data_IF_555787928969
#
_entry.id   IF_555787928969
#
_cell.length_a   1.000
_cell.length_b   1.000
_cell.length_c   1.000
_cell.angle_alpha   90.00
_cell.angle_beta   90.00
_cell.angle_gamma   90.00
#
_symmetry.space_group_name_H-M   'P 1'
#
loop_
_entity.id
_entity.type
_entity.pdbx_description
1 polymer ?
#
# COMPACT_ATOMS: atom_id res chain seq x y z
N UNK A 1 -41.38 -3.06 -5.13
CA UNK A 1 -40.20 -2.19 -4.26
C UNK A 1 -38.55 -3.29 -4.29
N UNK A 2 -38.03 -2.97 -5.76
CA UNK A 2 -36.89 -3.57 -5.43
C UNK A 2 -35.41 -3.16 -4.50
N UNK A 3 -35.22 -3.84 -3.78
CA UNK A 3 -34.33 -3.18 -2.73
C UNK A 3 -32.64 -3.29 -3.75
N UNK A 4 -32.42 -2.05 -3.87
CA UNK A 4 -31.17 -1.77 -4.22
C UNK A 4 -30.09 -2.25 -2.78
N UNK A 5 -29.35 -3.36 -3.32
CA UNK A 5 -28.22 -3.87 -2.28
C UNK A 5 -27.31 -3.19 -2.58
N UNK A 6 -26.82 -2.40 -1.74
CA UNK A 6 -25.49 -1.52 -1.39
C UNK A 6 -24.52 -1.73 -1.60
N UNK A 7 -23.68 -2.10 -2.68
CA UNK A 7 -22.39 -2.55 -3.24
C UNK A 7 -21.56 -1.47 -2.15
N UNK A 8 -20.91 -1.76 -1.19
CA UNK A 8 -20.25 -0.70 -0.28
C UNK A 8 -18.70 -1.68 -0.70
N UNK A 9 -17.73 -0.76 -1.79
CA UNK A 9 -16.52 -0.93 -2.41
C UNK A 9 -15.70 0.03 -1.21
N UNK A 10 -14.14 -0.66 -1.27
CA UNK A 10 -13.30 0.12 -0.71
C UNK A 10 -11.96 0.32 -1.69
N UNK A 11 -11.24 1.25 -1.54
CA UNK A 11 -10.21 1.46 -2.20
C UNK A 11 -8.86 1.68 -1.28
N UNK A 12 -7.84 0.99 -1.74
CA UNK A 12 -6.65 1.03 -0.97
C UNK A 12 -5.50 1.86 -2.09
N UNK A 13 -4.43 2.60 -1.51
CA UNK A 13 -3.43 3.21 -2.37
C UNK A 13 -2.23 3.08 -1.66
N UNK A 14 -1.31 1.77 -2.64
CA UNK A 14 0.27 2.65 -1.95
C UNK A 14 0.95 3.13 -3.38
N UNK A 15 1.68 3.86 -1.96
CA UNK A 15 2.78 5.51 -3.31
C UNK A 15 4.15 4.18 -3.57
N UNK A 16 4.32 4.91 -5.34
CA UNK A 16 4.92 4.09 -6.10
C UNK A 16 6.53 4.34 -6.10
N UNK A 17 6.86 3.33 -5.71
CA UNK A 17 8.88 3.59 -5.82
C UNK A 17 9.36 2.63 -6.80
N UNK A 18 9.68 3.03 -7.50
CA UNK A 18 11.20 1.78 -8.04
C UNK A 18 12.29 1.40 -6.80
N UNK A 19 12.11 -0.30 -6.81
CA UNK A 19 12.43 -1.00 -5.87
C UNK A 19 13.57 -1.97 -6.34
N UNK A 20 14.90 -1.99 -5.98
CA UNK A 20 15.63 -2.96 -6.11
C UNK A 20 15.42 -4.52 -5.91
N UNK A 21 15.82 -5.44 -6.38
CA UNK A 21 14.79 -6.80 -6.64
C UNK A 21 14.96 -7.13 -5.05
N UNK A 22 16.13 -6.93 -4.44
CA UNK A 22 16.82 -7.25 -3.40
C UNK A 22 16.18 -6.42 -1.81
N UNK A 23 15.18 -5.62 -2.14
CA UNK A 23 14.10 -4.87 -0.91
C UNK A 23 12.88 -5.62 -1.04
N UNK A 24 12.45 -6.72 -1.79
CA UNK A 24 11.36 -7.16 -2.28
C UNK A 24 10.86 -7.94 -1.15
N UNK A 25 11.49 -8.30 0.49
CA UNK A 25 11.16 -9.05 1.66
C UNK A 25 10.16 -8.72 2.11
N UNK A 26 9.21 -9.12 2.99
CA UNK A 26 8.44 -8.84 4.32
C UNK A 26 8.65 -8.00 5.18
N UNK A 27 8.66 -6.82 5.33
CA UNK A 27 9.34 -6.36 6.12
C UNK A 27 7.99 -5.97 7.59
N UNK A 28 8.25 -6.30 8.67
CA UNK A 28 7.12 -5.52 9.61
C UNK A 28 7.79 -4.17 10.05
N UNK A 29 6.27 -3.80 9.98
CA UNK A 29 6.44 -1.98 10.18
C UNK A 29 7.06 -1.80 11.89
N UNK A 30 7.91 -1.66 11.91
CA UNK A 30 8.68 -1.26 13.01
C UNK A 30 9.63 0.01 12.75
N UNK A 31 9.81 0.90 13.68
CA UNK A 31 10.59 1.83 13.28
C UNK A 31 12.42 1.68 12.62
N UNK A 32 12.41 0.20 13.03
CA UNK A 32 13.82 -0.01 12.42
C UNK A 32 12.86 -0.61 11.06
N UNK A 33 12.53 -0.64 10.80
CA UNK A 33 12.51 -1.13 8.94
C UNK A 33 11.67 0.14 8.49
N UNK A 34 11.13 0.89 9.26
CA UNK A 34 10.44 1.99 8.37
C UNK A 34 11.28 3.47 8.14
N UNK A 35 12.02 3.39 8.98
CA UNK A 35 13.56 4.03 8.63
C UNK A 35 14.69 3.94 8.61
N UNK A 36 15.02 3.12 9.69
CA UNK A 36 16.59 2.88 9.87
C UNK A 36 17.26 1.82 8.63
N UNK A 37 16.66 1.11 8.15
CA UNK A 37 16.95 0.51 6.88
C UNK A 37 17.12 1.70 5.57
N UNK A 38 16.47 2.40 5.69
CA UNK A 38 16.72 3.51 4.49
C UNK A 38 17.88 4.13 4.89
N UNK A 39 18.49 4.28 6.32
CA UNK A 39 19.91 4.80 6.06
C UNK A 39 20.53 4.16 6.11
N UNK A 40 20.66 2.62 6.53
CA UNK A 40 21.57 1.74 6.01
C UNK A 40 21.22 1.71 4.26
N UNK A 41 20.80 1.55 3.32
CA UNK A 41 20.82 1.25 2.47
C UNK A 41 20.91 2.91 2.05
N UNK A 42 20.94 4.14 2.34
CA UNK A 42 21.99 4.75 1.78
C UNK A 42 23.20 4.98 1.73
N UNK A 43 23.46 4.66 3.14
CA UNK A 43 25.40 4.72 3.25
C UNK A 43 25.85 3.58 2.17
N UNK A 44 24.98 2.08 2.50
CA UNK A 44 25.69 1.20 1.37
C UNK A 44 25.70 1.38 0.52
N UNK A 45 25.23 2.54 -0.50
CA UNK A 45 24.40 2.98 -1.32
C UNK A 45 25.81 3.77 -1.81
N UNK A 46 25.92 4.87 -0.88
CA UNK A 46 27.03 5.85 -1.52
C UNK A 46 28.66 5.58 -1.10
N UNK A 47 28.73 4.31 -0.07
CA UNK A 47 29.65 3.72 -0.10
C UNK A 47 30.34 2.82 -1.51
N UNK A 48 29.39 2.68 -2.34
CA UNK A 48 29.48 2.23 -3.93
C UNK A 48 29.11 3.19 -5.07
N UNK A 49 29.43 4.62 -4.40
CA UNK A 49 29.44 6.22 -5.08
C UNK A 49 27.68 6.07 -5.90
N UNK A 50 26.98 5.33 -5.64
CA UNK A 50 25.27 5.57 -5.48
C UNK A 50 24.77 6.29 -4.74
N UNK A 51 24.15 7.43 -5.85
CA UNK A 51 23.39 8.38 -4.80
C UNK A 51 21.87 7.51 -4.67
N UNK A 52 21.33 7.51 -3.77
CA UNK A 52 20.12 6.48 -3.43
C UNK A 52 18.74 7.26 -4.01
N UNK A 53 18.71 9.10 -3.51
CA UNK A 53 18.12 10.01 -3.59
C UNK A 53 17.53 10.26 -4.62
N UNK A 54 18.52 9.96 -5.52
CA UNK A 54 18.40 10.53 -7.35
C UNK A 54 17.85 9.17 -7.80
N UNK A 55 17.72 7.72 -7.61
CA UNK A 55 17.92 6.91 -8.05
C UNK A 55 16.79 6.59 -7.73
N UNK A 56 16.26 6.35 -6.92
CA UNK A 56 14.78 6.42 -6.58
C UNK A 56 13.95 7.33 -6.23
N UNK A 57 12.78 7.65 -7.02
CA UNK A 57 12.26 8.99 -7.39
C UNK A 57 10.78 8.13 -7.40
N UNK A 58 9.69 8.95 -7.76
CA UNK A 58 8.37 8.86 -8.07
C UNK A 58 8.02 8.59 -9.40
N UNK A 59 7.38 7.84 -9.71
CA UNK A 59 6.35 7.63 -11.28
C UNK A 59 5.91 8.85 -11.40
N UNK A 60 6.48 9.49 -13.00
CA UNK A 60 5.41 10.65 -13.64
C UNK A 60 3.93 10.20 -13.92
N UNK A 61 3.56 8.77 -13.66
CA UNK A 61 2.09 8.54 -13.81
C UNK A 61 1.12 9.30 -12.37
N UNK A 62 1.77 10.04 -11.34
CA UNK A 62 0.96 10.54 -10.26
C UNK A 62 0.25 11.64 -10.72
N UNK A 63 0.33 12.39 -11.45
CA UNK A 63 -0.37 13.84 -12.03
C UNK A 63 -1.70 13.76 -12.07
N UNK A 64 -2.21 12.49 -12.68
CA UNK A 64 -2.84 12.75 -13.17
C UNK A 64 -3.95 11.72 -12.48
N UNK A 65 -3.61 10.53 -11.66
CA UNK A 65 -3.85 9.66 -10.34
C UNK A 65 -5.28 9.69 -10.32
N UNK A 66 -5.30 10.88 -9.25
CA UNK A 66 -7.20 11.09 -8.69
C UNK A 66 -7.47 11.50 -9.45
N UNK A 67 -7.38 12.07 -10.51
CA UNK A 67 -8.42 12.52 -11.65
C UNK A 67 -9.02 11.27 -12.42
N UNK A 68 -8.42 9.98 -12.30
CA UNK A 68 -8.57 8.63 -12.81
C UNK A 68 -9.74 7.89 -11.92
N UNK A 69 -9.46 7.84 -10.69
CA UNK A 69 -9.64 7.40 -9.68
C UNK A 69 -11.12 8.10 -10.05
N UNK A 70 -11.05 9.51 -9.79
CA UNK A 70 -12.93 10.30 -9.94
C UNK A 70 -13.52 9.74 -11.10
N UNK A 71 -13.20 9.24 -12.32
CA UNK A 71 -13.52 8.61 -13.63
C UNK A 71 -14.55 7.26 -13.08
N UNK A 72 -14.11 6.70 -12.42
CA UNK A 72 -13.86 4.66 -12.26
C UNK A 72 -14.96 4.98 -10.82
N UNK A 73 -14.58 5.97 -10.19
CA UNK A 73 -14.82 5.71 -8.33
C UNK A 73 -15.76 6.92 -8.26
N UNK A 74 -17.32 6.52 -7.04
CA UNK A 74 -17.88 7.18 -6.37
C UNK A 74 -18.31 7.03 -5.54
N UNK A 75 -17.92 8.36 -5.43
CA UNK A 75 -17.62 8.13 -3.27
C UNK A 75 -18.72 8.60 -2.90
N UNK A 76 -18.67 8.26 -1.66
CA UNK A 76 -19.74 8.54 -0.74
C UNK A 76 -19.61 10.28 -0.19
N UNK A 77 -20.70 10.64 0.22
CA UNK A 77 -20.66 11.99 0.50
C UNK A 77 -19.91 11.90 1.68
N UNK A 78 -19.70 11.35 2.87
CA UNK A 78 -19.35 11.54 4.34
C UNK A 78 -18.19 10.81 4.26
N UNK A 79 -17.47 10.14 3.16
CA UNK A 79 -16.70 9.10 3.26
C UNK A 79 -15.76 8.98 3.90
N UNK A 80 -15.10 7.93 4.60
CA UNK A 80 -14.04 8.08 5.45
C UNK A 80 -12.54 7.84 5.01
N UNK A 81 -11.88 9.04 4.57
CA UNK A 81 -10.64 8.67 4.40
C UNK A 81 -9.46 8.50 5.74
N UNK A 82 -8.79 7.56 5.71
CA UNK A 82 -7.61 6.99 6.43
C UNK A 82 -5.80 6.91 5.45
N UNK A 83 -5.30 7.72 6.58
CA UNK A 83 -4.09 7.70 6.29
C UNK A 83 -3.16 7.24 7.27
N UNK A 84 -2.54 5.56 6.96
CA UNK A 84 -1.92 5.40 7.42
C UNK A 84 0.31 4.80 7.44
N UNK A 85 0.57 4.14 8.30
CA UNK A 85 1.97 3.23 7.75
C UNK A 85 1.58 1.93 7.51
N UNK A 86 0.60 1.33 7.68
CA UNK A 86 0.23 -0.21 7.44
C UNK A 86 -0.76 -0.62 6.86
N UNK A 87 -0.45 -1.99 6.02
CA UNK A 87 -2.08 -2.35 5.09
C UNK A 87 -2.97 -3.27 5.98
N UNK A 88 -2.32 -3.50 7.24
CA UNK A 88 -3.37 -4.12 7.96
C UNK A 88 -4.60 -3.20 8.39
N UNK A 89 -4.27 -2.13 8.06
CA UNK A 89 -5.47 -1.07 8.79
C UNK A 89 -6.90 -1.43 7.80
N UNK A 90 -6.01 -1.78 6.20
CA UNK A 90 -7.47 -1.99 5.48
C UNK A 90 -8.22 -3.45 5.87
N UNK A 91 -7.50 -3.94 6.68
CA UNK A 91 -8.64 -5.07 6.81
C UNK A 91 -9.75 -4.31 7.97
N UNK A 92 -9.06 -3.78 9.08
CA UNK A 92 -10.87 -3.37 10.00
C UNK A 92 -11.27 -2.39 9.15
N UNK A 93 -11.05 -1.26 8.11
CA UNK A 93 -11.59 -0.35 7.96
C UNK A 93 -12.60 -0.94 7.11
N UNK A 94 -12.45 -2.38 6.23
CA UNK A 94 -13.47 -2.79 5.33
C UNK A 94 -14.54 -3.58 6.25
N UNK A 95 -14.26 -4.10 7.71
CA UNK A 95 -15.44 -4.47 8.60
C UNK A 95 -16.03 -3.78 9.00
N UNK A 96 -15.55 -2.22 9.16
CA UNK A 96 -15.98 -1.38 9.81
C UNK A 96 -17.26 -0.66 9.06
N UNK A 97 -17.04 -0.92 7.65
CA UNK A 97 -17.91 -0.15 6.89
C UNK A 97 -18.48 -1.38 6.07
N UNK A 98 -18.49 -2.65 6.42
CA UNK A 98 -19.40 -3.59 5.67
C UNK A 98 -19.28 -4.19 4.15
N UNK A 99 -18.13 -3.76 3.71
CA UNK A 99 -17.31 -3.63 2.67
C UNK A 99 -17.54 -5.21 2.25
N UNK A 100 -18.69 -4.99 0.57
CA UNK A 100 -18.47 -6.18 -0.10
C UNK A 100 -17.35 -6.77 -0.64
N UNK A 101 -16.64 -5.67 -1.40
CA UNK A 101 -16.30 -5.78 -2.13
C UNK A 101 -14.57 -4.93 -1.81
N UNK A 102 -12.95 -5.24 -2.24
CA UNK A 102 -12.21 -4.34 -2.07
C UNK A 102 -11.38 -4.04 -3.12
N UNK A 103 -10.94 -3.32 -3.65
CA UNK A 103 -10.03 -2.47 -4.62
C UNK A 103 -8.51 -2.33 -4.21
N UNK A 104 -7.63 -2.78 -4.32
CA UNK A 104 -6.05 -3.08 -4.17
C UNK A 104 -5.50 -2.28 -4.79
N UNK A 105 -5.09 -0.77 -5.07
CA UNK A 105 -4.05 -0.67 -5.98
C UNK A 105 -2.65 -0.40 -5.25
N UNK A 106 -1.88 -1.15 -6.01
CA UNK A 106 -0.68 -1.83 -5.06
C UNK A 106 0.61 -2.48 -6.38
N UNK A 107 1.84 -2.25 -5.48
CA UNK A 107 2.16 -3.63 -6.36
C UNK A 107 1.89 -4.76 -6.32
N UNK A 108 1.43 -5.56 -4.86
CA UNK A 108 1.56 -6.58 -4.08
C UNK A 108 0.04 -7.13 -3.41
N UNK A 109 -0.33 -7.79 -4.40
CA UNK A 109 -1.64 -8.49 -4.19
C UNK A 109 -1.79 -8.83 -2.41
N UNK A 110 -1.57 -9.09 -1.90
CA UNK A 110 -1.19 -8.98 -0.42
C UNK A 110 -2.55 -10.45 0.36
N UNK A 111 -2.73 -11.16 -0.36
CA UNK A 111 -3.57 -12.41 -0.39
C UNK A 111 -2.91 -13.24 0.68
N UNK A 112 -1.38 -13.11 0.75
CA UNK A 112 -0.82 -14.46 1.60
C UNK A 112 0.07 -15.23 0.78
N UNK A 113 1.44 -14.74 1.21
CA UNK A 113 2.44 -15.48 0.86
C UNK A 113 2.75 -17.13 1.44
N UNK A 114 3.10 -17.96 0.37
CA UNK A 114 3.26 -19.23 1.39
C UNK A 114 1.57 -20.09 0.95
N UNK A 115 0.92 -19.50 -0.07
CA UNK A 115 -0.46 -20.41 -0.28
C UNK A 115 -1.64 -20.26 0.83
N UNK A 116 -2.57 -20.79 1.19
CA UNK A 116 -3.97 -20.77 1.96
C UNK A 116 -3.79 -20.83 3.29
N UNK A 117 -2.34 -21.06 3.64
CA UNK A 117 -2.12 -21.31 5.16
C UNK A 117 -1.29 -20.19 5.97
N UNK A 118 -1.36 -19.33 5.13
CA UNK A 118 -0.48 -17.46 5.19
C UNK A 118 -2.06 -16.97 6.25
N UNK A 119 -3.02 -17.76 5.73
CA UNK A 119 -4.31 -16.72 5.93
C UNK A 119 -4.85 -17.16 8.18
N UNK A 120 -3.92 -18.54 8.35
CA UNK A 120 -4.12 -18.64 9.32
C UNK A 120 -3.50 -18.50 10.10
N UNK A 121 -2.28 -17.56 10.05
CA UNK A 121 -1.28 -16.65 10.81
C UNK A 121 -1.88 -15.48 11.56
N UNK A 122 -1.41 -14.63 11.76
CA UNK A 122 -1.65 -13.14 12.83
C UNK A 122 -1.79 -12.30 11.75
N UNK A 123 -2.75 -10.93 11.34
CA UNK A 123 -2.84 -10.60 10.70
C UNK A 123 -2.01 -9.62 10.68
N UNK A 124 -1.63 -9.25 9.24
CA UNK A 124 -0.27 -8.40 8.78
C UNK A 124 -0.23 -8.29 7.50
N UNK A 125 0.32 -7.01 6.74
CA UNK A 125 0.94 -6.40 5.84
C UNK A 125 0.40 -7.66 4.43
N UNK A 126 0.99 -8.32 4.77
CA UNK A 126 0.79 -9.58 3.31
C UNK A 126 -0.10 -10.34 3.51
N UNK A 127 -0.78 -10.50 4.27
CA UNK A 127 -2.21 -11.26 4.30
C UNK A 127 -3.24 -11.15 4.37
N UNK A 128 -3.45 -9.62 4.91
CA UNK A 128 -4.70 -8.80 5.09
C UNK A 128 -6.02 -9.18 4.06
N UNK A 129 -5.37 -9.27 3.13
CA UNK A 129 -6.90 -9.43 1.55
C UNK A 129 -7.03 -10.27 1.86
N UNK A 130 -6.33 -11.93 1.96
CA UNK A 130 -6.39 -12.94 1.91
C UNK A 130 -7.45 -13.46 3.37
N UNK A 131 -7.05 -12.91 4.59
CA UNK A 131 -7.43 -12.88 5.71
C UNK A 131 -9.34 -12.55 5.52
N UNK A 132 -9.38 -11.51 5.12
CA UNK A 132 -10.92 -10.71 4.22
C UNK A 132 -11.62 -12.13 3.43
N UNK A 133 -11.02 -12.47 2.80
CA UNK A 133 -11.56 -13.13 1.86
C UNK A 133 -11.69 -14.86 2.50
N UNK A 134 -10.95 -15.33 3.22
CA UNK A 134 -11.01 -16.29 4.01
C UNK A 134 -12.25 -16.54 5.44
N UNK A 135 -12.38 -15.69 6.32
CA UNK A 135 -13.30 -15.29 6.96
C UNK A 135 -14.70 -14.71 6.45
N UNK A 136 -14.77 -14.74 4.92
CA UNK A 136 -15.68 -14.42 4.56
C UNK A 136 -16.55 -12.56 4.68
N UNK A 137 -15.92 -11.87 4.99
CA UNK A 137 -16.15 -10.59 5.33
C UNK A 137 -16.00 -9.89 4.22
N UNK A 138 -15.75 -10.59 2.84
CA UNK A 138 -15.52 -9.71 1.63
C UNK A 138 -15.82 -11.27 0.50
N UNK A 139 -16.96 -10.50 -0.48
CA UNK A 139 -17.33 -11.52 -1.69
C UNK A 139 -16.24 -11.60 -2.72
N UNK A 140 -15.48 -10.63 -2.50
CA UNK A 140 -14.31 -10.09 -3.86
C UNK A 140 -13.46 -9.47 -3.63
N UNK A 141 -12.28 -9.88 -4.08
CA UNK A 141 -10.61 -8.55 -3.83
C UNK A 141 -10.59 -8.42 -5.51
N UNK A 142 -10.29 -7.12 -5.84
CA UNK A 142 -9.49 -6.57 -7.03
C UNK A 142 -8.22 -5.79 -6.80
N UNK A 143 -7.79 -6.02 -7.62
CA UNK A 143 -6.11 -5.77 -7.64
C UNK A 143 -6.18 -5.17 -8.75
N UNK A 144 -5.76 -3.98 -8.69
CA UNK A 144 -4.78 -3.52 -9.71
C UNK A 144 -3.65 -3.17 -9.62
N UNK A 145 -2.66 -4.12 -9.79
CA UNK A 145 -1.02 -4.09 -9.98
C UNK A 145 -0.47 -2.55 -11.29
N UNK A 146 0.34 -2.20 -9.95
CA UNK A 146 0.95 -1.29 -10.63
C UNK A 146 2.07 -1.90 -11.36
N UNK A 147 2.73 -0.70 -12.69
CA UNK A 147 3.69 -1.37 -13.67
C UNK A 147 5.08 -2.00 -13.38
N UNK A 148 4.68 -1.81 -11.96
CA UNK A 148 6.60 -1.68 -10.86
C UNK A 148 6.00 -3.40 -10.00
N UNK A 149 5.01 -4.08 -10.42
CA UNK A 149 4.57 -5.40 -9.85
C UNK A 149 5.55 -6.49 -10.41
N UNK A 150 6.23 -7.10 -9.40
CA UNK A 150 6.73 -8.65 -9.94
C UNK A 150 6.06 -9.43 -9.85
N UNK A 151 5.13 -9.60 -9.25
CA UNK A 151 4.07 -10.77 -9.16
C UNK A 151 2.90 -10.90 -9.81
N UNK A 152 2.49 -11.86 -10.15
CA UNK A 152 1.66 -12.55 -11.15
C UNK A 152 0.30 -13.57 -10.72
N UNK A 153 -0.78 -13.26 -11.35
CA UNK A 153 -2.04 -13.62 -10.35
C UNK A 153 -2.27 -15.22 -10.73
N UNK A 154 -0.71 -15.80 -10.84
CA UNK A 154 -0.67 -17.66 -11.45
C UNK A 154 0.33 -17.65 -9.68
N UNK A 155 0.93 -16.77 -9.23
CA UNK A 155 1.44 -16.74 -7.66
C UNK A 155 0.25 -17.22 -6.80
N UNK A 156 -0.69 -16.71 -6.91
CA UNK A 156 -1.51 -16.74 -6.11
C UNK A 156 -3.07 -17.90 -6.68
N UNK A 157 -2.53 -18.78 -7.57
CA UNK A 157 -3.40 -19.75 -7.78
C UNK A 157 -4.29 -20.34 -7.03
N UNK A 158 -3.48 -20.63 -5.64
CA UNK A 158 -4.71 -21.75 -4.75
C UNK A 158 -5.26 -20.95 -4.30
N UNK A 159 -5.34 -19.31 -4.09
CA UNK A 159 -6.36 -18.29 -3.39
C UNK A 159 -7.70 -18.14 -4.68
N UNK A 160 -7.30 -18.10 -6.02
CA UNK A 160 -7.84 -17.76 -7.02
C UNK A 160 -9.03 -19.16 -7.61
N UNK A 161 -8.33 -20.37 -7.45
CA UNK A 161 -9.41 -21.48 -6.71
C UNK A 161 -10.72 -21.30 -5.52
N UNK A 162 -10.14 -20.13 -4.93
CA UNK A 162 -11.09 -20.63 -3.64
C UNK A 162 -12.30 -19.76 -3.67
N UNK A 163 -11.46 -18.28 -4.36
CA UNK A 163 -12.13 -16.70 -3.92
C UNK A 163 -12.30 -16.30 -5.19
N UNK A 164 -13.25 -15.17 -5.30
CA UNK A 164 -13.31 -14.34 -6.25
C UNK A 164 -12.05 -13.32 -6.25
N UNK A 165 -11.15 -13.66 -6.88
CA UNK A 165 -10.13 -12.23 -7.24
C UNK A 165 -10.18 -12.21 -8.71
N UNK A 166 -10.36 -10.59 -9.00
CA UNK A 166 -9.78 -10.49 -9.92
C UNK A 166 -8.61 -9.44 -10.37
N UNK A 167 -7.62 -9.39 -10.97
CA UNK A 167 -6.38 -8.62 -11.43
C UNK A 167 -6.56 -8.03 -12.92
N UNK A 168 -6.03 -6.46 -12.92
CA UNK A 168 -5.65 -5.40 -13.61
C UNK A 168 -4.64 -5.13 -13.25
N UNK A 169 -4.12 -4.33 -14.83
CA UNK A 169 -2.92 -3.81 -15.28
C UNK A 169 -2.64 -2.29 -15.13
N UNK A 170 -4.05 -1.34 -15.50
CA UNK A 170 -3.95 -0.49 -15.35
C UNK A 170 -5.47 0.12 -14.66
N UNK A 171 -5.78 0.84 -13.94
CA UNK A 171 -7.10 1.70 -13.29
C UNK A 171 -7.69 2.25 -14.67
N UNK A 172 -7.76 2.00 -15.78
CA UNK A 172 -8.58 2.56 -17.36
C UNK A 172 -9.16 1.07 -17.37
N UNK A 173 -8.48 -0.01 -16.63
CA UNK A 173 -9.63 -1.11 -17.07
C UNK A 173 -10.28 -1.26 -16.50
N UNK A 174 -10.92 -0.46 -15.07
CA UNK A 174 -11.53 -0.82 -13.87
C UNK A 174 -13.25 -0.11 -14.89
N UNK A 175 -14.25 -1.13 -14.35
CA UNK A 175 -15.75 -0.58 -14.22
C UNK A 175 -16.12 0.94 -13.71
N UNK A 176 -16.88 2.08 -14.45
CA UNK A 176 -17.20 2.73 -13.81
C UNK A 176 -18.20 2.72 -12.95
N UNK A 177 -18.74 3.84 -12.16
CA UNK A 177 -19.57 4.06 -11.19
C UNK A 177 -19.52 3.01 -9.90
N UNK A 178 -18.16 2.60 -9.90
CA UNK A 178 -17.91 1.79 -8.15
C UNK A 178 -18.52 2.67 -6.86
N UNK A 179 -19.12 2.10 -6.37
CA UNK A 179 -19.39 3.09 -5.25
C UNK A 179 -18.46 2.77 -3.95
N UNK A 180 -17.71 3.99 -3.20
CA UNK A 180 -16.99 3.87 -2.41
C UNK A 180 -17.50 4.33 -0.93
N UNK A 181 -17.14 3.17 0.25
CA UNK A 181 -17.45 3.61 1.48
C UNK A 181 -16.52 4.31 1.51
N UNK A 182 -15.37 4.26 1.79
CA UNK A 182 -13.67 4.08 2.71
C UNK A 182 -13.00 4.23 1.54
N UNK A 183 -11.61 5.17 2.28
CA UNK A 183 -10.29 5.08 1.47
C UNK A 183 -9.36 5.06 2.27
N UNK A 184 -7.97 4.57 1.97
CA UNK A 184 -7.32 4.21 2.91
C UNK A 184 -6.08 4.22 2.13
N UNK A 185 -5.37 5.34 2.56
CA UNK A 185 -4.00 5.29 1.42
C UNK A 185 -2.91 5.39 2.78
N UNK A 186 -2.12 4.46 2.21
CA UNK A 186 -0.72 3.43 3.11
C UNK A 186 0.57 3.76 2.57
N UNK A 187 1.52 4.49 3.59
CA UNK A 187 3.06 4.75 3.11
C UNK A 187 3.48 3.41 2.88
N UNK A 188 3.67 2.22 3.93
CA UNK A 188 4.50 1.18 3.45
C UNK A 188 5.59 2.24 3.72
N UNK A 189 6.16 2.45 5.03
CA UNK A 189 7.26 3.10 5.29
C UNK A 189 8.58 2.47 4.99
N UNK A 190 8.21 0.80 5.56
CA UNK A 190 9.60 -0.65 5.00
C UNK A 190 9.92 -0.07 3.43
N UNK A 191 9.29 0.14 2.50
CA UNK A 191 9.50 0.08 1.24
C UNK A 191 8.92 1.61 0.58
N UNK A 192 8.35 2.54 1.22
CA UNK A 192 8.40 3.84 0.79
C UNK A 192 9.94 4.63 1.56
N UNK A 193 10.79 5.19 1.11
CA UNK A 193 11.90 6.21 1.73
C UNK A 193 11.80 7.31 2.38
N UNK A 194 12.16 7.45 2.76
CA UNK A 194 12.10 8.92 3.95
C UNK A 194 12.12 9.84 3.29
N UNK A 195 12.83 10.23 2.43
CA UNK A 195 13.21 11.50 1.43
C UNK A 195 11.93 11.98 0.08
N UNK A 196 10.26 11.03 0.51
CA UNK A 196 9.38 10.96 -0.40
C UNK A 196 8.58 11.32 0.17
N UNK A 197 8.62 11.44 1.76
CA UNK A 197 7.80 12.01 2.93
C UNK A 197 6.83 13.05 2.10
N UNK A 198 7.66 14.04 1.88
CA UNK A 198 7.07 15.55 1.44
C UNK A 198 5.78 15.08 0.01
N UNK A 199 6.20 13.94 -0.98
CA UNK A 199 5.48 13.88 -2.17
C UNK A 199 4.15 12.69 -1.58
N UNK A 200 4.58 12.08 -0.39
CA UNK A 200 3.25 11.25 -0.25
C UNK A 200 2.27 12.48 0.46
N UNK A 201 2.98 13.20 1.25
CA UNK A 201 1.86 13.75 1.86
C UNK A 201 0.99 15.10 0.53
N UNK A 202 1.67 15.45 -0.42
CA UNK A 202 1.50 15.72 -1.45
C UNK A 202 0.62 15.62 -2.04
N UNK A 203 0.75 13.82 -2.36
CA UNK A 203 -0.67 12.88 -2.88
C UNK A 203 -1.31 13.00 -1.85
N UNK A 204 -1.48 12.82 -0.74
CA UNK A 204 -2.89 12.62 0.25
C UNK A 204 -3.49 13.64 0.06
N UNK A 205 -3.06 15.31 -0.28
CA UNK A 205 -3.45 16.27 0.16
C UNK A 205 -4.18 16.66 -1.73
N UNK A 206 -3.61 16.36 -2.51
CA UNK A 206 -4.88 16.17 -3.96
C UNK A 206 -5.76 15.66 -3.97
N UNK A 207 -6.04 14.84 -3.28
CA UNK A 207 -7.21 14.10 -2.54
C UNK A 207 -8.44 14.84 -2.42
N UNK A 208 -7.90 15.97 -2.43
CA UNK A 208 -9.13 17.05 -1.49
C UNK A 208 -10.15 16.79 -0.84
N UNK A 209 -10.44 15.34 0.35
CA UNK A 209 -10.82 15.35 1.17
C UNK A 209 -10.55 15.65 2.79
N UNK A 210 -11.12 15.40 3.67
CA UNK A 210 -10.84 14.88 5.08
C UNK A 210 -9.94 13.90 5.40
N UNK A 211 -9.05 13.72 6.25
CA UNK A 211 -8.45 12.57 6.73
C UNK A 211 -8.44 12.24 7.48
N UNK A 212 -8.14 11.20 8.17
CA UNK A 212 -8.06 10.67 9.70
C UNK A 212 -6.18 10.04 9.58
N UNK A 213 -5.51 10.55 10.29
CA UNK A 213 -4.12 10.12 10.13
C UNK A 213 -4.34 8.73 11.42
N UNK A 214 -3.29 7.71 11.27
CA UNK A 214 -3.50 6.87 12.14
C UNK A 214 -1.98 6.12 12.05
N UNK A 215 -1.46 6.02 13.26
CA UNK A 215 -0.13 5.70 13.20
C UNK A 215 1.01 6.04 11.96
N UNK A 216 1.06 7.27 12.00
CA UNK A 216 1.84 7.73 10.79
C UNK A 216 2.67 8.81 11.47
N UNK A 217 3.37 9.07 11.10
CA UNK A 217 4.65 9.83 11.62
C UNK A 217 5.67 10.67 10.44
N UNK A 218 6.17 11.71 10.35
CA UNK A 218 6.77 12.44 9.35
C UNK A 218 8.05 11.94 9.91
N UNK A 219 8.98 11.43 9.18
CA UNK A 219 10.13 10.74 9.38
C UNK A 219 11.22 12.48 9.31
N UNK A 220 12.43 11.98 10.10
CA UNK A 220 13.20 12.72 9.82
C UNK A 220 14.59 12.24 8.94
N UNK A 221 14.24 13.20 7.94
CA UNK A 221 15.42 12.04 7.06
C UNK A 221 16.74 13.48 6.80
N UNK A 222 17.80 13.72 7.57
CA UNK A 222 18.62 14.50 7.39
C UNK A 222 20.50 14.17 7.82
N UNK A 223 20.32 13.23 6.46
CA UNK A 223 21.97 12.57 7.03
C UNK A 223 22.94 13.45 7.14
N UNK A 224 23.00 15.00 6.81
CA UNK A 224 23.85 16.05 7.32
C UNK A 224 24.09 16.10 8.72
N UNK A 225 23.12 15.81 9.14
CA UNK A 225 22.48 16.11 10.81
C UNK A 225 22.99 14.91 11.56
N UNK A 226 23.19 13.72 11.15
CA UNK A 226 23.20 12.35 11.51
C UNK A 226 24.64 12.44 12.30
N UNK A 227 24.81 12.04 13.46
CA UNK A 227 26.29 11.60 14.11
C UNK A 227 26.99 10.74 13.64
N UNK A 228 28.11 10.42 13.70
CA UNK A 228 29.01 9.89 13.36
C UNK A 228 28.55 7.87 14.30
N UNK A 229 28.40 8.32 15.56
CA UNK A 229 27.59 7.20 16.12
C UNK A 229 26.59 6.20 15.56
N UNK A 230 25.77 7.17 15.34
CA UNK A 230 24.29 7.12 14.58
C UNK A 230 24.65 5.86 12.81
N UNK A 231 25.45 6.90 12.40
CA UNK A 231 25.88 5.98 10.98
C UNK A 231 26.38 4.67 11.21
N UNK A 232 27.26 4.64 12.05
CA UNK A 232 27.98 3.17 12.63
C UNK A 232 26.79 2.38 13.14
N UNK A 233 26.00 2.96 14.04
CA UNK A 233 24.64 2.11 14.25
C UNK A 233 24.09 2.02 13.35
N UNK A 234 23.65 2.40 12.08
CA UNK A 234 22.51 1.98 10.65
C UNK A 234 23.61 1.17 9.96
N UNK A 235 24.69 1.03 10.00
CA UNK A 235 25.62 -0.12 9.22
C UNK A 235 25.45 -1.31 10.12
N UNK A 236 25.57 -1.39 10.63
CA UNK A 236 25.80 -2.46 11.59
C UNK A 236 24.58 -3.16 12.71
N UNK A 237 23.54 -2.32 12.95
CA UNK A 237 22.30 -3.13 13.26
C UNK A 237 21.45 -4.20 12.44
N UNK A 238 21.54 -5.40 12.86
CA UNK A 238 21.40 -6.97 12.51
C UNK A 238 19.29 -7.24 11.97
#
# INVERSE_FOLDING_TARGET
MKGYGSQSTKYRLGLLYSFKKEWLNSYTETPRNIEWIWYKRYLESSLRGVDLEKSVGISLRLNNFWDKIREHFSFEKDIEVYVSESHMLSYHIAIKNECEEVYSLDTHADLGYGGISSVSFKLNCANWMGKLLNEGRIKRAHIVYSHHTTEKPEDFKDFNKLFKVRYYNDIDALPNGIYTAAIHICRSGAWTPPWLDDEFFKFVNNLNLPYKVVKLYRRKWDIRKTQLSDLLYYLNFS
#
